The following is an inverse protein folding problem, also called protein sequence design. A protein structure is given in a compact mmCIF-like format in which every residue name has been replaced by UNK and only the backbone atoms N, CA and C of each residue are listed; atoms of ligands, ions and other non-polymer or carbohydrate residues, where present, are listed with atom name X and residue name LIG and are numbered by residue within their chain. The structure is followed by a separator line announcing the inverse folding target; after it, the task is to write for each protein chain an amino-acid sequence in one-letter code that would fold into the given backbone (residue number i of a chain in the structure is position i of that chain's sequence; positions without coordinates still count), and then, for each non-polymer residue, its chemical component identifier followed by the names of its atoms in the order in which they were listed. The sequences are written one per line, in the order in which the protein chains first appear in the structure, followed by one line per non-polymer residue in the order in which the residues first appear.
data_IF_399264970495
#
_entry.id   IF_399264970495
#
_cell.length_a   1.000
_cell.length_b   1.000
_cell.length_c   1.000
_cell.angle_alpha   90.00
_cell.angle_beta   90.00
_cell.angle_gamma   90.00
#
_symmetry.space_group_name_H-M   'P 1'
#
loop_
_entity.id
_entity.type
_entity.pdbx_description
1 polymer ?
#
# COMPACT_ATOMS: atom_id res chain seq x y z
N UNK A 1 13.71 12.24 -2.47
CA UNK A 1 13.28 11.66 -1.29
C UNK A 1 13.49 10.32 -1.50
N UNK A 2 14.49 9.63 -0.34
CA UNK A 2 14.24 7.91 0.03
C UNK A 2 12.89 7.94 0.81
N UNK A 3 12.21 7.00 0.42
CA UNK A 3 10.84 6.36 1.27
C UNK A 3 11.00 5.02 2.54
N UNK A 4 11.81 4.39 1.47
CA UNK A 4 12.15 3.42 2.21
C UNK A 4 13.60 2.93 2.46
N UNK A 5 14.08 2.17 3.47
CA UNK A 5 15.40 1.64 3.22
C UNK A 5 16.06 0.65 2.70
N UNK A 6 16.92 0.43 1.90
CA UNK A 6 17.38 0.08 0.54
C UNK A 6 17.64 -1.61 0.84
N UNK A 7 17.88 -1.96 1.96
CA UNK A 7 17.45 -3.47 2.10
C UNK A 7 15.74 -4.10 2.33
N UNK A 8 14.66 -2.71 2.54
CA UNK A 8 14.07 -3.59 2.59
C UNK A 8 13.11 -3.16 1.40
N UNK A 9 13.14 -2.13 0.42
CA UNK A 9 13.10 -1.84 -0.83
C UNK A 9 13.30 -3.28 -1.92
N UNK A 10 14.70 -3.43 -1.65
CA UNK A 10 15.28 -4.87 -1.94
C UNK A 10 14.54 -6.12 -1.74
N UNK A 11 13.66 -6.21 -0.97
CA UNK A 11 13.36 -7.60 -0.17
C UNK A 11 12.04 -7.19 -0.54
N UNK A 12 10.94 -6.02 -1.01
CA UNK A 12 10.00 -6.27 -1.64
C UNK A 12 10.21 -6.42 -2.57
N UNK A 13 11.33 -6.19 -3.13
CA UNK A 13 11.56 -5.65 -5.23
C UNK A 13 11.14 -7.69 -5.67
N UNK A 14 12.23 -8.16 -4.36
CA UNK A 14 12.18 -9.63 -4.14
C UNK A 14 11.03 -10.26 -4.39
N UNK A 15 10.25 -10.06 -3.13
CA UNK A 15 8.74 -11.02 -3.28
C UNK A 15 8.10 -10.01 -4.20
N UNK A 16 8.02 -9.51 -4.50
CA UNK A 16 7.23 -9.09 -5.71
C UNK A 16 7.28 -9.89 -7.21
N UNK A 17 8.69 -10.66 -7.26
CA UNK A 17 9.02 -11.23 -8.64
C UNK A 17 8.95 -12.47 -8.68
N UNK A 18 8.95 -12.60 -7.16
CA UNK A 18 8.13 -13.97 -6.83
C UNK A 18 6.31 -14.44 -7.20
N UNK A 19 6.30 -13.07 -6.40
CA UNK A 19 4.76 -13.11 -6.47
C UNK A 19 4.09 -13.38 -7.86
N UNK A 20 5.18 -12.24 -8.89
CA UNK A 20 4.31 -11.82 -10.00
C UNK A 20 4.43 -13.68 -10.87
N UNK A 21 5.73 -14.81 -10.53
CA UNK A 21 5.79 -15.63 -11.23
C UNK A 21 4.65 -16.68 -10.77
N UNK A 22 4.34 -16.79 -9.45
CA UNK A 22 3.64 -17.92 -8.77
C UNK A 22 2.07 -17.12 -9.59
N UNK A 23 1.53 -15.74 -9.97
CA UNK A 23 0.38 -15.55 -10.33
C UNK A 23 0.57 -15.51 -12.12
N UNK A 24 1.71 -15.70 -12.55
CA UNK A 24 1.50 -15.59 -14.38
C UNK A 24 1.16 -14.23 -14.87
N UNK A 25 1.90 -13.18 -14.01
CA UNK A 25 1.58 -11.58 -14.52
C UNK A 25 0.09 -11.06 -14.43
N UNK A 26 -0.83 -11.93 -14.02
CA UNK A 26 -2.10 -11.41 -13.67
C UNK A 26 -2.42 -10.49 -12.64
N UNK A 27 -2.49 -8.70 -13.49
CA UNK A 27 -2.84 -7.88 -12.39
C UNK A 27 -4.25 -7.94 -12.15
N UNK A 28 -5.23 -8.51 -12.71
CA UNK A 28 -6.64 -8.78 -12.27
C UNK A 28 -6.14 -9.61 -10.97
N UNK A 29 -5.47 -10.73 -10.48
CA UNK A 29 -5.51 -11.35 -9.59
C UNK A 29 -5.02 -10.38 -8.21
N UNK A 30 -4.10 -9.67 -8.36
CA UNK A 30 -3.25 -8.45 -7.59
C UNK A 30 -4.64 -7.58 -6.84
N UNK A 31 -5.99 -7.33 -7.74
CA UNK A 31 -6.66 -6.36 -7.76
C UNK A 31 -7.42 -7.26 -6.64
N UNK A 32 -7.91 -8.48 -7.15
CA UNK A 32 -8.44 -9.48 -6.26
C UNK A 32 -7.87 -9.46 -4.55
N UNK A 33 -6.80 -10.10 -4.72
CA UNK A 33 -5.65 -9.52 -3.55
C UNK A 33 -6.18 -8.87 -1.92
N UNK A 34 -5.88 -7.52 -2.95
CA UNK A 34 -6.28 -6.08 -2.53
C UNK A 34 -7.49 -6.27 -2.02
N UNK A 35 -8.80 -6.37 -2.73
CA UNK A 35 -9.80 -6.44 -2.21
C UNK A 35 -10.32 -7.27 -1.07
N UNK A 36 -9.72 -8.33 -1.44
CA UNK A 36 -9.68 -9.53 0.27
C UNK A 36 -9.45 -9.51 1.18
N UNK A 37 -8.11 -8.74 1.36
CA UNK A 37 -7.37 -8.19 2.17
C UNK A 37 -8.09 -6.92 3.08
N UNK A 38 -8.69 -6.00 2.35
CA UNK A 38 -9.72 -5.19 2.59
C UNK A 38 -10.42 -5.56 3.40
N UNK A 39 -11.45 -6.45 3.25
CA UNK A 39 -12.71 -7.28 3.84
C UNK A 39 -12.23 -7.87 4.91
N UNK A 40 -11.31 -8.28 4.87
CA UNK A 40 -10.65 -9.16 6.38
C UNK A 40 -9.89 -8.79 7.29
N UNK A 41 -9.26 -7.31 7.05
CA UNK A 41 -8.94 -6.37 7.93
C UNK A 41 -10.03 -5.57 8.85
N UNK A 42 -11.11 -5.52 7.97
CA UNK A 42 -12.16 -5.05 8.34
C UNK A 42 -13.26 -6.13 9.46
N UNK A 43 -12.94 -6.97 8.92
CA UNK A 43 -13.68 -8.31 9.70
C UNK A 43 -12.52 -8.40 11.37
N UNK A 44 -11.79 -8.76 11.21
CA UNK A 44 -10.79 -9.15 12.04
C UNK A 44 -10.65 -7.87 13.38
N UNK A 45 -10.68 -6.45 12.55
CA UNK A 45 -10.59 -5.14 13.89
C UNK A 45 -11.61 -5.26 14.05
N UNK A 46 -13.22 -5.45 13.68
CA UNK A 46 -14.30 -5.32 14.26
C UNK A 46 -14.51 -6.51 15.21
N UNK A 47 -14.11 -7.72 14.96
CA UNK A 47 -13.53 -9.14 15.87
C UNK A 47 -12.72 -8.47 17.21
N UNK A 48 -11.98 -7.34 17.30
CA UNK A 48 -11.28 -7.16 17.82
C UNK A 48 -10.12 -8.37 18.29
N UNK A 49 -9.79 -8.48 17.00
CA UNK A 49 -8.73 -9.51 16.94
C UNK A 49 -6.96 -8.98 15.84
N UNK A 50 -6.13 -9.00 16.97
CA UNK A 50 -5.23 -8.55 17.20
C UNK A 50 -4.42 -8.43 15.43
N UNK A 51 -4.68 -9.77 14.72
CA UNK A 51 -4.21 -10.62 13.38
C UNK A 51 -4.81 -9.26 12.02
N UNK A 52 -5.55 -8.31 12.78
CA UNK A 52 -6.05 -7.53 11.41
C UNK A 52 -4.82 -5.83 11.44
N UNK A 53 -3.46 -6.53 11.63
CA UNK A 53 -2.34 -5.45 11.76
C UNK A 53 -1.53 -6.28 10.57
N UNK A 54 -1.27 -7.46 10.99
CA UNK A 54 -0.65 -8.47 9.76
C UNK A 54 -1.12 -8.17 8.55
N UNK A 55 -2.54 -8.43 8.51
CA UNK A 55 -3.01 -8.29 7.00
C UNK A 55 -3.18 -7.01 6.50
N UNK A 56 -2.85 -5.90 7.31
CA UNK A 56 -2.90 -4.40 7.18
C UNK A 56 -1.53 -4.19 5.89
N UNK A 57 -0.47 -5.01 6.85
CA UNK A 57 1.09 -4.76 6.51
C UNK A 57 1.17 -6.15 5.14
N UNK A 58 0.40 -6.99 5.08
CA UNK A 58 0.28 -8.03 3.67
C UNK A 58 -0.29 -6.63 2.49
N UNK A 59 -1.39 -6.26 2.71
CA UNK A 59 -2.00 -5.25 1.75
C UNK A 59 -0.90 -3.98 1.29
N UNK A 60 -0.29 -3.37 2.33
CA UNK A 60 0.86 -2.57 1.60
C UNK A 60 1.63 -3.15 0.79
N UNK A 61 2.51 -4.40 1.01
CA UNK A 61 3.12 -5.34 0.09
C UNK A 61 2.05 -5.54 -0.85
N UNK A 62 1.27 -5.68 -0.69
CA UNK A 62 0.52 -5.78 -2.27
C UNK A 62 0.25 -4.82 -3.54
N UNK A 63 0.16 -3.67 -2.83
CA UNK A 63 -0.32 -2.08 -3.02
C UNK A 63 1.17 -1.86 -3.85
N UNK A 64 2.60 -1.99 -3.30
CA UNK A 64 3.61 -2.10 -3.52
C UNK A 64 4.26 -3.08 -5.05
N UNK A 65 3.80 -4.19 -5.01
CA UNK A 65 3.63 -5.02 -5.98
C UNK A 65 3.28 -4.56 -7.29
N UNK A 66 1.92 -4.03 -6.99
CA UNK A 66 1.25 -3.41 -8.08
C UNK A 66 1.88 -2.53 -8.65
N UNK A 67 2.40 -1.72 -7.79
CA UNK A 67 3.39 0.02 -8.23
C UNK A 67 4.35 -1.26 -9.36
N UNK A 68 5.20 -1.74 -8.92
CA UNK A 68 6.34 -2.36 -9.32
C UNK A 68 6.31 -3.02 -10.29
N UNK A 69 5.00 -3.57 -10.44
CA UNK A 69 4.42 -4.57 -11.84
C UNK A 69 4.10 -3.92 -13.00
N UNK A 70 3.81 -2.37 -12.55
CA UNK A 70 3.74 -1.60 -13.54
C UNK A 70 4.91 -0.46 -14.11
N UNK A 71 6.47 -1.01 -13.42
CA UNK A 71 7.57 -0.36 -13.56
C UNK A 71 7.30 1.31 -12.90
N UNK A 72 6.62 1.52 -11.71
CA UNK A 72 6.82 3.12 -11.09
C UNK A 72 7.72 2.20 -10.56
N UNK A 73 8.17 3.76 -10.11
CA UNK A 73 9.18 3.92 -9.03
C UNK A 73 8.58 4.31 -7.38
N UNK A 74 8.61 3.61 -6.37
CA UNK A 74 8.29 3.63 -4.98
C UNK A 74 8.49 5.41 -4.86
N UNK A 75 9.63 5.12 -4.75
CA UNK A 75 10.22 6.85 -4.07
C UNK A 75 9.27 8.04 -4.99
N UNK A 76 9.04 7.95 -6.24
CA UNK A 76 8.84 8.89 -7.33
C UNK A 76 7.45 8.88 -7.01
N UNK A 77 6.91 7.73 -6.85
CA UNK A 77 4.82 8.34 -6.54
C UNK A 77 5.06 8.74 -5.33
N UNK A 78 5.76 7.94 -4.00
CA UNK A 78 5.44 8.85 -2.72
C UNK A 78 5.62 10.73 -2.71
N UNK A 79 7.02 10.99 -3.69
CA UNK A 79 7.34 12.46 -3.71
C UNK A 79 6.56 13.04 -4.11
N UNK A 80 5.49 12.62 -5.15
CA UNK A 80 3.90 13.14 -5.48
C UNK A 80 3.25 13.50 -4.90
N UNK A 81 2.90 11.99 -3.90
CA UNK A 81 1.79 11.46 -3.19
C UNK A 81 1.68 12.29 -1.68
N UNK A 82 2.54 12.92 -0.81
CA UNK A 82 2.95 12.91 0.36
C UNK A 82 2.44 14.34 0.39
N UNK A 83 3.18 15.21 -0.62
CA UNK A 83 2.39 16.71 -0.46
C UNK A 83 1.17 16.84 -1.11
N UNK A 84 0.46 16.34 -2.16
CA UNK A 84 -1.15 16.29 -1.76
C UNK A 84 -1.73 16.02 -0.98
N UNK A 85 -1.47 15.33 -0.03
CA UNK A 85 -2.18 14.54 1.32
C UNK A 85 -1.94 15.69 2.19
N UNK A 86 -0.64 16.03 2.49
CA UNK A 86 -0.51 16.86 3.42
C UNK A 86 -1.24 18.45 3.05
N UNK A 87 -1.06 19.08 1.99
CA UNK A 87 -2.06 19.81 1.57
C UNK A 87 -3.37 19.79 1.64
N UNK A 88 -3.76 18.68 1.22
CA UNK A 88 -5.45 18.41 1.40
C UNK A 88 -5.98 18.35 2.22
N UNK A 89 -5.42 17.66 3.53
CA UNK A 89 -5.46 17.77 5.07
C UNK A 89 -5.10 18.93 5.71
N UNK A 90 -4.31 19.78 5.64
CA UNK A 90 -4.14 20.75 5.72
C UNK A 90 -5.50 21.97 5.48
N UNK A 91 -5.77 22.01 4.22
CA UNK A 91 -7.06 22.68 3.78
C UNK A 91 -8.55 22.06 4.51
N UNK A 92 -8.84 20.95 4.71
CA UNK A 92 -9.52 20.54 5.34
C UNK A 92 -9.49 20.83 7.14
N UNK A 93 -8.45 20.69 7.35
CA UNK A 93 -8.08 21.15 9.26
C UNK A 93 -8.80 22.77 9.20
N UNK A 94 -8.13 23.78 8.00
CA UNK A 94 -8.66 24.81 8.57
C UNK A 94 -9.78 25.70 8.33
N UNK A 95 -11.10 24.37 7.42
CA UNK A 95 -12.03 24.68 7.03
C UNK A 95 -12.69 24.32 8.47
N UNK A 96 -12.54 23.46 9.02
CA UNK A 96 -13.26 22.89 10.22
C UNK A 96 -12.38 23.91 11.40
N UNK A 97 -11.58 24.67 11.73
CA UNK A 97 -11.07 25.43 12.41
C UNK A 97 -11.96 27.14 11.71
N UNK A 98 -12.72 27.25 11.11
CA UNK A 98 -13.43 28.47 10.47
C UNK A 98 -15.00 28.60 10.94
N UNK A 99 -14.90 27.57 11.26
CA UNK A 99 -16.63 27.14 11.91
C UNK A 99 -16.87 28.08 12.90
#
# INVERSE_FOLDING_TARGET
MKTLQPEFKEKIQQITELSMRVNNDDKQKIFAMIKDHVEEIEELYNDCNDHWAIETADLIVLCFELLISENKDIDDVFTRCLPRFDKKLNMLVKQEGNI
#
